data_IF_711333446740
#
_entry.id   IF_711333446740
#
_cell.length_a   1.000
_cell.length_b   1.000
_cell.length_c   1.000
_cell.angle_alpha   90.00
_cell.angle_beta   90.00
_cell.angle_gamma   90.00
#
_symmetry.space_group_name_H-M   'P 1'
#
loop_
_entity.id
_entity.type
_entity.pdbx_description
1 polymer ?
#
# COMPACT_ATOMS: atom_id res chain seq x y z
N UNK A 1 1.99 -3.21 10.84
CA UNK A 1 0.73 -3.92 10.87
C UNK A 1 -0.18 -2.87 11.84
N UNK A 2 -1.26 -2.19 11.43
CA UNK A 2 -2.02 -1.57 12.47
C UNK A 2 -3.00 -1.97 12.88
N UNK A 3 -2.71 -2.39 14.61
CA UNK A 3 -3.62 -3.35 15.28
C UNK A 3 -5.02 -2.04 15.57
N UNK A 4 -5.66 -1.65 14.91
CA UNK A 4 -6.94 -1.25 16.00
C UNK A 4 -8.10 -1.91 16.47
N UNK A 5 -8.49 -1.76 18.08
CA UNK A 5 -9.09 -1.84 18.76
C UNK A 5 -10.76 -2.33 18.47
N UNK A 6 -10.69 -3.88 18.65
CA UNK A 6 -12.14 -3.91 18.05
C UNK A 6 -13.11 -3.90 19.62
N UNK A 7 -13.97 -2.54 19.19
CA UNK A 7 -14.38 -2.50 20.08
C UNK A 7 -15.98 -2.92 19.91
N UNK A 8 -16.78 -3.59 20.41
CA UNK A 8 -17.98 -4.13 20.47
C UNK A 8 -19.23 -3.49 20.85
N UNK A 9 -20.05 -2.65 19.91
CA UNK A 9 -21.14 -2.00 20.53
C UNK A 9 -22.59 -2.67 19.85
N UNK A 10 -23.84 -2.90 20.64
CA UNK A 10 -24.55 -3.58 19.97
C UNK A 10 -25.71 -2.32 19.87
N UNK A 11 -25.70 -2.65 18.54
CA UNK A 11 -27.12 -2.01 17.26
C UNK A 11 -28.64 -1.79 17.95
N UNK A 12 -29.21 -1.07 18.51
CA UNK A 12 -30.73 -0.70 18.89
C UNK A 12 -30.95 -0.54 17.37
N UNK A 13 -31.57 -1.31 16.67
CA UNK A 13 -32.57 -0.47 15.73
C UNK A 13 -33.85 -0.09 16.29
N UNK A 14 -34.20 1.47 15.67
CA UNK A 14 -35.23 2.37 15.45
C UNK A 14 -35.89 2.40 14.40
N UNK A 15 -37.06 1.98 13.54
CA UNK A 15 -37.74 2.28 12.58
C UNK A 15 -38.08 3.56 12.84
N UNK A 16 -38.10 4.67 11.99
CA UNK A 16 -39.34 5.57 12.34
C UNK A 16 -39.87 6.30 10.26
N UNK A 17 -40.14 5.62 9.77
CA UNK A 17 -40.77 6.38 8.16
C UNK A 17 -41.33 7.86 8.16
N UNK A 18 -40.97 8.83 7.94
CA UNK A 18 -42.26 9.69 7.60
C UNK A 18 -41.59 10.43 6.32
N UNK A 19 -42.57 10.23 5.15
CA UNK A 19 -42.04 10.84 3.53
C UNK A 19 -42.40 11.95 4.10
N UNK A 20 -41.65 13.18 3.27
CA UNK A 20 -42.54 14.57 2.93
C UNK A 20 -42.26 14.75 1.39
N UNK A 21 -42.91 14.85 0.50
CA UNK A 21 -42.93 15.41 -0.77
C UNK A 21 -42.88 17.07 -0.60
N UNK A 22 -41.57 17.52 -1.09
CA UNK A 22 -41.91 19.58 -1.60
C UNK A 22 -41.18 19.35 -2.87
N UNK A 23 -41.86 19.66 -3.78
CA UNK A 23 -41.26 20.12 -5.18
C UNK A 23 -41.03 21.72 -4.86
N UNK A 24 -39.36 21.92 -4.65
CA UNK A 24 -38.95 23.37 -5.01
C UNK A 24 -38.61 23.68 -6.55
N UNK A 25 -39.09 24.53 -7.79
CA UNK A 25 -38.64 24.80 -8.33
C UNK A 25 -37.09 25.33 -8.53
N UNK A 26 -36.13 25.26 -9.09
CA UNK A 26 -34.55 26.26 -9.02
C UNK A 26 -34.48 26.95 -10.48
N UNK A 27 -34.61 27.78 -9.83
CA UNK A 27 -34.23 28.82 -11.45
C UNK A 27 -32.30 28.80 -11.84
N UNK A 28 -32.59 28.67 -13.17
CA UNK A 28 -31.53 28.48 -13.69
C UNK A 28 -30.57 29.95 -14.06
N UNK A 29 -29.01 29.36 -13.19
CA UNK A 29 -27.99 30.12 -13.49
C UNK A 29 -27.30 29.93 -14.39
N UNK A 30 -26.97 31.16 -15.34
CA UNK A 30 -26.26 31.61 -16.75
C UNK A 30 -24.78 30.08 -16.24
N UNK A 31 -24.72 29.69 -17.16
CA UNK A 31 -23.24 29.23 -17.26
C UNK A 31 -21.78 29.92 -17.71
N UNK A 32 -21.28 30.32 -16.97
CA UNK A 32 -20.30 30.51 -16.87
C UNK A 32 -19.13 29.52 -17.61
N UNK A 33 -18.22 30.27 -18.55
CA UNK A 33 -17.48 29.54 -19.39
C UNK A 33 -16.15 29.17 -18.66
N UNK A 34 -15.40 28.12 -18.84
CA UNK A 34 -14.20 27.84 -17.82
C UNK A 34 -12.97 28.63 -18.55
N UNK A 35 -12.41 29.21 -18.02
CA UNK A 35 -11.33 30.24 -18.17
C UNK A 35 -9.90 28.68 -18.63
N UNK A 36 -9.50 28.80 -19.89
CA UNK A 36 -8.36 27.82 -20.04
C UNK A 36 -7.32 28.69 -19.58
N UNK A 37 -6.95 28.37 -17.88
CA UNK A 37 -5.88 28.55 -17.26
C UNK A 37 -5.15 27.06 -17.53
N UNK A 38 -4.11 26.70 -18.90
CA UNK A 38 -3.45 25.32 -18.71
C UNK A 38 -2.36 25.84 -17.45
N UNK A 39 -3.31 24.69 -16.70
CA UNK A 39 -2.08 23.84 -15.67
C UNK A 39 -1.19 22.89 -16.13
N UNK A 40 0.06 23.54 -15.93
CA UNK A 40 1.66 22.88 -16.07
C UNK A 40 1.45 21.72 -15.32
N UNK A 41 0.60 20.26 -16.39
CA UNK A 41 0.70 18.92 -15.74
C UNK A 41 2.04 18.78 -16.22
N UNK A 42 3.24 18.69 -15.16
CA UNK A 42 4.37 18.24 -15.56
C UNK A 42 3.74 16.51 -16.65
N UNK A 43 4.20 16.62 -17.41
CA UNK A 43 3.75 14.91 -18.06
C UNK A 43 5.09 14.24 -17.92
N UNK A 44 4.68 13.06 -16.76
CA UNK A 44 4.91 11.87 -16.36
C UNK A 44 4.87 11.11 -17.77
N UNK A 45 6.39 11.13 -18.58
CA UNK A 45 6.21 10.16 -19.76
C UNK A 45 5.97 8.59 -19.50
N UNK A 46 4.65 7.91 -19.96
CA UNK A 46 4.61 6.83 -19.63
C UNK A 46 5.63 6.10 -20.21
N UNK A 47 6.16 5.27 -19.62
CA UNK A 47 7.16 3.93 -19.53
C UNK A 47 6.09 3.06 -20.40
N UNK A 48 7.15 2.55 -22.23
CA UNK A 48 6.43 1.36 -22.64
C UNK A 48 7.60 0.31 -22.65
N UNK A 49 7.19 -0.51 -21.79
CA UNK A 49 8.71 -1.94 -21.72
C UNK A 49 7.97 -3.09 -23.00
N UNK A 50 8.83 -3.72 -23.93
CA UNK A 50 8.09 -4.34 -24.61
C UNK A 50 8.59 -5.61 -24.13
N UNK A 51 7.72 -6.78 -24.10
CA UNK A 51 8.15 -8.49 -24.13
C UNK A 51 7.37 -9.30 -24.39
N UNK A 52 7.91 -10.70 -24.51
CA UNK A 52 6.37 -11.50 -24.45
C UNK A 52 5.38 -11.54 -23.96
N UNK A 53 5.11 -10.77 -23.17
CA UNK A 53 4.00 -10.20 -22.67
C UNK A 53 3.20 -9.09 -23.71
N UNK A 54 3.81 -8.18 -24.58
CA UNK A 54 3.56 -7.48 -25.98
C UNK A 54 4.10 -5.96 -25.12
N UNK A 55 3.70 -5.12 -25.76
CA UNK A 55 4.36 -3.46 -25.49
C UNK A 55 3.11 -2.84 -24.46
N UNK A 56 3.54 -2.55 -23.07
CA UNK A 56 3.17 -2.13 -22.17
C UNK A 56 3.01 -0.47 -21.86
N UNK A 57 2.26 0.31 -21.67
CA UNK A 57 1.61 1.42 -20.95
C UNK A 57 1.78 1.45 -19.58
N UNK A 58 2.74 2.14 -18.83
CA UNK A 58 2.58 1.90 -17.58
C UNK A 58 2.35 3.30 -16.69
N UNK A 59 1.05 4.16 -16.22
CA UNK A 59 0.47 5.31 -15.83
C UNK A 59 0.53 5.45 -14.37
N UNK A 60 1.06 5.97 -13.63
CA UNK A 60 1.17 6.04 -11.86
C UNK A 60 -0.29 6.36 -11.78
N UNK A 61 -0.51 6.45 -10.49
CA UNK A 61 -1.83 6.43 -10.13
C UNK A 61 -1.63 6.41 -8.31
N UNK A 62 -2.30 7.42 -8.00
CA UNK A 62 -2.60 7.56 -6.30
C UNK A 62 -3.90 7.03 -6.05
N UNK A 63 -4.40 6.23 -4.98
CA UNK A 63 -5.34 5.79 -4.17
C UNK A 63 -4.90 6.02 -3.09
N UNK A 64 -6.10 6.72 -2.55
CA UNK A 64 -6.33 6.81 -0.75
C UNK A 64 -7.89 6.36 -0.36
N UNK A 65 -7.78 5.83 0.37
CA UNK A 65 -9.12 5.22 1.66
C UNK A 65 -9.70 6.38 1.08
N UNK A 66 -11.20 5.55 0.57
CA UNK A 66 -13.08 6.04 0.41
C UNK A 66 -13.10 6.93 2.20
N UNK A 67 -14.04 8.36 2.29
CA UNK A 67 -14.48 8.41 2.99
C UNK A 67 -15.27 7.66 3.78
N UNK A 68 -15.79 6.92 3.33
CA UNK A 68 -16.53 5.73 4.09
C UNK A 68 -15.86 4.18 4.46
N UNK A 69 -14.89 4.62 4.45
CA UNK A 69 -14.09 3.75 5.29
C UNK A 69 -13.30 4.31 6.43
N UNK A 70 -12.29 5.82 5.85
CA UNK A 70 -11.93 6.46 6.77
C UNK A 70 -12.85 6.91 7.97
N UNK A 71 -14.04 7.49 7.79
CA UNK A 71 -14.72 7.93 8.57
C UNK A 71 -15.90 6.76 9.67
N UNK A 72 -14.66 5.64 9.77
CA UNK A 72 -15.28 4.22 10.34
C UNK A 72 -13.97 4.62 11.65
N UNK A 73 -12.92 5.47 11.20
CA UNK A 73 -11.43 5.01 12.36
C UNK A 73 -12.13 6.22 13.35
N UNK A 74 -11.67 6.45 14.70
CA UNK A 74 -11.61 7.34 15.04
C UNK A 74 -9.68 8.27 14.46
N UNK A 75 -9.91 9.69 15.00
CA UNK A 75 -8.90 10.33 14.66
C UNK A 75 -7.54 10.10 15.57
N UNK A 76 -6.37 9.81 14.97
CA UNK A 76 -5.28 9.56 16.10
C UNK A 76 -5.29 10.62 17.02
N UNK A 77 -4.22 10.29 17.76
CA UNK A 77 -3.72 10.80 19.25
C UNK A 77 -3.40 12.06 18.71
N UNK A 78 -3.11 13.47 19.42
CA UNK A 78 -2.62 14.68 18.80
C UNK A 78 -1.54 14.40 19.74
N UNK A 79 -0.37 13.49 20.79
CA UNK A 79 0.38 13.33 21.73
C UNK A 79 1.48 12.54 21.06
N UNK A 80 2.27 12.89 20.85
CA UNK A 80 3.73 12.16 20.16
C UNK A 80 4.31 11.64 21.51
N UNK A 81 4.23 10.18 21.28
CA UNK A 81 4.82 8.86 22.69
C UNK A 81 5.84 8.36 21.50
N UNK A 82 6.38 8.07 22.34
CA UNK A 82 7.62 7.16 21.97
C UNK A 82 7.56 6.13 23.70
N UNK A 83 7.80 4.56 22.84
CA UNK A 83 7.66 3.81 24.02
C UNK A 83 8.32 3.22 24.38
N UNK A 84 9.53 2.35 25.13
CA UNK A 84 10.27 1.85 25.38
C UNK A 84 10.02 0.54 26.36
N UNK A 85 10.53 -0.37 26.36
CA UNK A 85 10.41 -1.15 27.22
C UNK A 85 10.84 -0.57 28.89
N UNK A 86 10.37 -1.05 29.67
CA UNK A 86 10.53 -0.75 31.40
C UNK A 86 11.45 -1.42 31.88
N UNK A 87 12.55 -2.11 31.35
CA UNK A 87 13.54 -2.51 31.49
C UNK A 87 14.90 -1.77 31.44
N UNK A 88 14.45 -0.84 30.23
CA UNK A 88 15.41 0.25 29.35
C UNK A 88 15.95 1.20 30.29
N UNK A 89 14.57 1.60 31.16
CA UNK A 89 14.33 3.31 32.09
C UNK A 89 15.91 2.89 32.32
N UNK A 90 16.67 2.44 33.36
CA UNK A 90 17.85 2.55 33.94
C UNK A 90 18.73 3.32 32.81
N UNK A 91 18.90 2.75 31.79
CA UNK A 91 19.74 2.80 30.95
C UNK A 91 19.28 4.19 30.09
N UNK A 92 18.05 4.61 30.03
CA UNK A 92 17.45 5.36 28.93
C UNK A 92 18.41 6.52 28.68
N UNK A 93 19.22 7.49 29.24
CA UNK A 93 19.72 8.27 28.70
C UNK A 93 21.23 7.70 27.53
N UNK A 94 21.65 6.55 28.02
CA UNK A 94 22.48 6.06 27.26
C UNK A 94 22.17 5.58 26.04
N UNK A 95 20.66 5.17 26.19
CA UNK A 95 20.00 4.55 24.78
C UNK A 95 20.10 5.60 23.98
N UNK A 96 18.82 6.91 24.38
CA UNK A 96 18.72 7.66 23.69
C UNK A 96 20.19 8.39 22.83
N UNK A 97 21.31 8.51 23.93
CA UNK A 97 22.35 9.16 23.39
C UNK A 97 23.13 8.19 22.41
N UNK A 98 23.27 7.11 22.30
CA UNK A 98 23.39 6.44 21.41
C UNK A 98 22.90 6.47 19.90
N UNK A 99 21.72 6.67 19.90
CA UNK A 99 20.56 7.02 18.62
C UNK A 99 21.07 8.27 18.15
N UNK A 100 21.61 9.18 19.11
CA UNK A 100 22.19 10.67 18.35
C UNK A 100 21.29 11.76 18.85
N UNK A 101 20.83 11.64 20.20
CA UNK A 101 19.55 12.30 20.34
C UNK A 101 20.19 13.57 21.15
N UNK A 102 20.19 14.87 21.15
CA UNK A 102 20.69 16.16 21.74
C UNK A 102 20.55 15.83 23.12
N UNK A 103 21.67 16.20 23.67
CA UNK A 103 21.86 16.03 25.56
C UNK A 103 20.23 16.70 25.73
N UNK A 104 20.11 17.88 25.47
CA UNK A 104 19.11 18.66 25.95
C UNK A 104 17.72 17.93 26.19
N UNK A 105 17.51 16.99 24.85
CA UNK A 105 16.14 16.82 25.04
C UNK A 105 16.75 15.07 25.85
N UNK A 106 17.40 14.59 25.96
CA UNK A 106 17.70 13.39 26.39
C UNK A 106 17.68 14.09 28.16
N UNK A 107 18.05 15.19 28.72
CA UNK A 107 17.80 15.85 29.91
C UNK A 107 16.22 16.13 30.01
N UNK A 108 15.72 16.32 29.02
CA UNK A 108 14.25 17.07 29.19
C UNK A 108 13.16 15.65 29.63
N UNK A 109 13.63 13.97 28.42
CA UNK A 109 13.14 12.95 28.41
C UNK A 109 13.51 12.12 29.75
N UNK A 110 14.10 12.47 30.74
CA UNK A 110 14.75 11.74 32.10
C UNK A 110 14.32 12.84 32.62
N UNK A 111 13.32 13.33 32.80
CA UNK A 111 12.17 14.06 34.02
C UNK A 111 11.24 13.46 33.81
N UNK A 112 10.78 13.04 35.12
CA UNK A 112 9.65 12.21 35.16
C UNK A 112 8.06 13.17 35.20
N UNK A 113 8.06 14.31 34.63
CA UNK A 113 6.86 14.57 34.17
C UNK A 113 6.58 14.67 32.70
N UNK A 114 7.86 13.87 32.16
CA UNK A 114 7.50 13.49 30.45
C UNK A 114 7.69 12.43 30.27
N UNK A 115 7.66 11.58 31.71
CA UNK A 115 7.53 9.90 31.52
C UNK A 115 6.19 9.44 32.47
N UNK A 116 5.47 8.30 31.49
CA UNK A 116 4.84 7.10 32.44
C UNK A 116 4.78 5.73 31.97
N UNK A 117 5.11 5.59 33.35
CA UNK A 117 5.16 3.68 33.62
C UNK A 117 3.67 3.14 33.36
N UNK A 118 3.46 2.00 32.15
CA UNK A 118 2.47 1.24 31.63
C UNK A 118 2.69 0.05 31.58
N UNK A 119 2.33 -0.60 32.67
CA UNK A 119 2.87 -2.23 32.73
C UNK A 119 4.37 -2.08 32.59
N UNK A 120 4.70 -3.08 30.91
CA UNK A 120 6.16 -3.28 31.00
C UNK A 120 6.59 -2.08 29.78
N UNK A 121 5.74 -1.07 29.91
CA UNK A 121 6.56 -0.08 29.06
C UNK A 121 6.47 1.57 29.55
N UNK A 122 7.57 2.05 29.03
CA UNK A 122 7.90 3.19 29.58
C UNK A 122 7.61 4.02 28.31
N UNK A 123 6.47 5.07 28.45
CA UNK A 123 5.68 6.01 27.33
C UNK A 123 6.68 7.77 27.84
N UNK A 124 7.86 7.99 26.83
CA UNK A 124 7.98 9.31 26.86
C UNK A 124 7.23 10.29 25.87
N UNK A 125 6.98 11.62 26.32
CA UNK A 125 6.19 12.46 25.63
C UNK A 125 7.21 13.93 25.58
N UNK A 126 7.69 13.47 24.14
CA UNK A 126 8.57 14.68 24.03
C UNK A 126 8.13 16.06 23.61
N UNK A 127 8.16 17.28 23.75
CA UNK A 127 8.09 18.13 23.37
C UNK A 127 7.89 18.63 21.94
N UNK A 128 6.70 19.25 21.17
CA UNK A 128 6.37 19.04 19.76
C UNK A 128 7.64 19.43 19.38
N UNK A 129 8.04 20.87 19.37
CA UNK A 129 8.74 21.58 19.55
C UNK A 129 10.10 20.95 19.08
N UNK A 130 10.82 19.74 20.19
CA UNK A 130 11.74 18.73 20.26
C UNK A 130 11.90 18.02 18.29
N UNK A 131 10.03 17.29 18.85
CA UNK A 131 10.21 16.33 17.49
C UNK A 131 10.32 17.09 16.23
N UNK A 132 9.67 18.19 16.53
CA UNK A 132 9.70 18.58 14.59
C UNK A 132 11.50 19.21 14.21
N UNK A 133 12.02 19.60 15.85
CA UNK A 133 13.45 20.06 14.83
C UNK A 133 14.44 19.11 14.81
N UNK A 134 13.85 17.75 15.43
CA UNK A 134 14.99 16.33 14.79
C UNK A 134 15.66 16.25 13.66
N UNK A 135 17.20 15.95 13.51
CA UNK A 135 17.68 16.15 12.44
C UNK A 135 16.93 14.60 11.94
N UNK A 136 16.63 14.95 10.41
CA UNK A 136 16.83 13.43 9.66
C UNK A 136 17.40 12.37 10.31
N UNK A 137 18.27 12.23 10.26
CA UNK A 137 19.38 10.80 10.74
C UNK A 137 18.90 10.36 11.89
N UNK A 138 18.68 11.43 12.94
CA UNK A 138 18.65 10.80 14.22
C UNK A 138 17.23 10.60 14.47
N UNK A 139 16.22 11.09 13.45
CA UNK A 139 14.76 10.41 13.50
C UNK A 139 14.86 9.34 12.71
N UNK A 140 15.70 9.19 11.66
CA UNK A 140 16.07 7.59 10.70
C UNK A 140 16.31 6.63 11.91
N UNK A 141 17.41 7.13 12.39
CA UNK A 141 18.03 5.83 13.91
C UNK A 141 16.68 5.81 15.01
N UNK A 142 15.95 7.00 15.65
CA UNK A 142 15.58 6.46 16.81
C UNK A 142 14.28 5.71 16.24
N UNK A 143 13.77 6.27 15.11
CA UNK A 143 12.37 5.52 14.60
C UNK A 143 12.31 4.19 14.11
N UNK A 144 13.58 4.07 13.81
CA UNK A 144 13.83 2.23 13.23
C UNK A 144 13.99 1.49 14.93
N UNK A 145 14.68 2.42 15.65
CA UNK A 145 14.37 1.84 17.68
C UNK A 145 13.24 1.29 17.83
N UNK A 146 12.49 2.42 17.75
CA UNK A 146 11.04 3.38 18.29
C UNK A 146 10.14 1.20 17.34
N UNK A 147 10.53 1.39 16.00
CA UNK A 147 9.69 0.57 15.38
C UNK A 147 9.94 -1.40 15.82
N UNK A 148 11.40 -1.33 15.87
CA UNK A 148 10.73 -2.88 16.22
C UNK A 148 9.86 -3.18 17.67
N UNK A 149 9.45 -2.50 18.69
CA UNK A 149 8.34 -2.95 19.76
C UNK A 149 6.59 -2.12 18.91
N UNK A 150 5.80 -3.51 19.07
CA UNK A 150 4.41 -2.78 18.46
C UNK A 150 4.02 -1.86 19.09
N UNK A 151 4.12 -1.40 19.75
CA UNK A 151 3.08 -0.40 20.36
C UNK A 151 3.66 0.82 20.17
N UNK A 152 4.57 1.23 19.31
CA UNK A 152 4.76 2.19 18.42
C UNK A 152 4.28 2.22 16.89
N UNK A 153 3.30 1.70 16.84
CA UNK A 153 2.71 1.70 15.40
C UNK A 153 2.85 2.25 14.50
N UNK A 154 3.06 3.58 14.66
CA UNK A 154 3.58 4.54 13.47
C UNK A 154 5.17 4.53 12.66
N UNK A 155 6.06 4.22 14.11
CA UNK A 155 7.42 3.97 14.03
C UNK A 155 7.76 2.92 13.47
N UNK A 156 6.66 1.65 13.31
CA UNK A 156 7.13 0.20 13.08
C UNK A 156 6.55 0.22 11.32
N UNK A 157 5.55 0.91 11.63
CA UNK A 157 4.45 1.03 9.68
C UNK A 157 4.69 2.34 9.25
N UNK A 158 5.44 3.16 8.99
CA UNK A 158 5.76 4.61 8.02
C UNK A 158 4.96 4.58 7.13
N UNK A 159 4.69 6.19 7.30
CA UNK A 159 4.09 6.08 5.42
C UNK A 159 5.28 5.98 4.70
N UNK A 160 5.31 5.30 3.84
CA UNK A 160 6.34 5.54 2.59
C UNK A 160 6.08 6.20 1.46
N UNK A 161 6.89 7.14 1.38
CA UNK A 161 7.36 7.89 0.14
C UNK A 161 7.84 7.65 -1.23
N UNK A 162 7.61 7.03 -1.89
CA UNK A 162 7.78 6.47 -3.21
C UNK A 162 8.42 7.59 -4.19
N UNK A 163 8.22 8.72 -4.37
CA UNK A 163 8.28 9.58 -5.56
C UNK A 163 9.85 10.38 -4.83
N UNK A 164 10.49 11.22 -5.67
CA UNK A 164 11.90 11.69 -5.21
C UNK A 164 11.58 13.05 -4.58
N UNK A 165 10.55 13.53 -4.58
CA UNK A 165 9.97 14.42 -2.73
C UNK A 165 8.24 14.08 -2.56
N UNK A 166 8.67 15.07 -1.63
CA UNK A 166 7.14 14.67 -0.43
C UNK A 166 6.60 15.20 -1.54
N UNK A 167 6.71 16.59 -2.10
CA UNK A 167 5.31 17.16 -2.98
C UNK A 167 5.42 16.41 -3.91
N UNK A 168 5.80 15.98 -4.57
CA UNK A 168 5.88 14.35 -5.57
C UNK A 168 4.59 14.07 -5.47
N UNK A 169 4.64 13.31 -4.13
CA UNK A 169 3.95 12.61 -3.59
C UNK A 169 2.50 13.03 -3.29
N UNK A 170 2.46 14.59 -2.63
CA UNK A 170 1.07 15.03 -2.37
C UNK A 170 0.51 16.07 -3.78
N UNK A 171 1.67 15.61 -4.73
CA UNK A 171 1.00 17.14 -5.81
C UNK A 171 -0.31 17.14 -6.43
N UNK A 172 -1.09 15.76 -6.76
CA UNK A 172 -2.23 15.72 -6.95
C UNK A 172 -3.63 15.19 -5.38
N UNK A 173 -3.02 15.67 -4.42
CA UNK A 173 -3.89 15.62 -3.31
C UNK A 173 -4.22 16.96 -3.03
N UNK A 174 -5.61 16.87 -2.57
CA UNK A 174 -6.11 17.98 -1.61
C UNK A 174 -5.91 18.71 -0.79
N UNK A 175 -4.78 17.88 -0.07
CA UNK A 175 -3.73 18.63 1.29
C UNK A 175 -3.44 19.66 1.25
N UNK A 176 -3.42 20.53 2.17
CA UNK A 176 -2.98 21.67 2.70
C UNK A 176 -1.98 21.72 2.25
N UNK A 177 -1.16 22.63 1.09
CA UNK A 177 0.27 22.80 1.45
C UNK A 177 1.40 23.09 2.93
N UNK A 178 0.45 23.60 3.49
CA UNK A 178 1.47 23.68 4.92
C UNK A 178 1.41 22.75 5.67
N UNK A 179 0.59 21.67 5.20
CA UNK A 179 0.77 20.29 6.02
C UNK A 179 1.63 19.20 4.93
N UNK A 180 1.85 19.77 4.28
CA UNK A 180 2.81 18.57 3.02
C UNK A 180 4.28 19.73 3.14
N UNK A 181 4.44 20.54 3.99
CA UNK A 181 5.99 21.69 3.97
C UNK A 181 6.04 21.31 5.17
N UNK A 182 5.10 20.63 6.10
CA UNK A 182 5.63 19.87 7.45
C UNK A 182 6.04 18.80 7.17
N UNK A 183 5.23 17.93 6.60
CA UNK A 183 5.48 15.90 5.87
C UNK A 183 6.90 16.21 5.26
N UNK A 184 7.37 17.71 4.54
CA UNK A 184 8.81 17.29 3.89
C UNK A 184 10.09 17.87 5.15
N UNK A 185 9.45 18.19 5.89
CA UNK A 185 10.30 18.67 7.30
C UNK A 185 10.93 17.80 8.01
N UNK A 186 9.92 16.88 8.40
CA UNK A 186 9.70 15.68 9.17
C UNK A 186 10.14 14.32 8.44
N UNK A 187 10.24 14.54 7.37
CA UNK A 187 10.31 13.20 6.56
C UNK A 187 11.95 12.72 6.92
N UNK A 188 12.29 11.43 6.88
CA UNK A 188 13.58 10.79 7.24
C UNK A 188 13.59 9.60 6.44
N UNK A 189 14.84 9.14 5.84
CA UNK A 189 15.25 8.04 5.37
C UNK A 189 14.85 6.52 6.08
N UNK A 190 14.30 5.76 5.14
CA UNK A 190 14.06 4.11 5.58
C UNK A 190 14.75 3.74 4.97
N UNK A 191 16.06 3.15 4.33
CA UNK A 191 16.90 2.48 3.34
C UNK A 191 17.36 3.82 2.71
N UNK A 192 16.64 3.53 1.47
CA UNK A 192 16.34 4.28 -0.07
C UNK A 192 15.28 4.82 -0.25
N UNK A 193 14.43 4.96 0.72
CA UNK A 193 12.93 5.53 0.33
C UNK A 193 13.03 6.93 1.44
N UNK A 194 12.14 7.80 1.26
CA UNK A 194 11.35 8.34 2.31
C UNK A 194 10.15 8.18 3.13
N UNK A 195 10.23 8.27 4.41
CA UNK A 195 9.38 8.07 5.44
C UNK A 195 8.90 8.64 6.27
N UNK A 196 7.39 8.65 6.91
CA UNK A 196 7.18 9.42 7.66
C UNK A 196 6.48 8.94 8.82
N UNK A 197 6.19 9.23 10.04
CA UNK A 197 6.00 8.66 11.33
C UNK A 197 5.02 9.96 12.09
N UNK A 198 5.03 10.91 12.07
CA UNK A 198 4.47 11.69 13.21
C UNK A 198 3.49 12.79 13.04
N UNK A 199 2.58 12.01 12.76
CA UNK A 199 1.29 11.92 12.55
C UNK A 199 0.70 12.76 13.73
N UNK A 200 0.46 12.65 15.11
CA UNK A 200 0.07 12.97 16.20
C UNK A 200 0.43 14.57 16.30
N UNK A 201 1.48 14.69 15.80
CA UNK A 201 2.58 16.16 15.76
C UNK A 201 1.09 17.24 14.45
N UNK A 202 1.04 16.42 13.07
CA UNK A 202 0.33 16.85 12.21
C UNK A 202 -0.68 17.12 12.55
N UNK A 203 -1.32 16.40 13.37
CA UNK A 203 -3.16 16.53 13.64
C UNK A 203 -3.01 17.86 14.56
N UNK A 204 -2.06 17.79 15.39
CA UNK A 204 -2.04 19.71 16.13
C UNK A 204 -1.66 20.52 14.99
N UNK A 205 -1.52 20.81 13.85
CA UNK A 205 -1.36 21.84 13.06
C UNK A 205 -3.06 21.99 11.96
N UNK A 206 -3.75 21.45 11.86
CA UNK A 206 -5.00 20.98 11.55
C UNK A 206 -5.75 22.10 12.09
N UNK A 207 -6.30 22.83 11.13
CA UNK A 207 -7.13 23.88 11.92
C UNK A 207 -8.89 23.37 12.25
N UNK A 208 -9.09 22.76 11.97
CA UNK A 208 -10.67 21.67 11.85
C UNK A 208 -10.40 20.41 11.63
N UNK A 209 -11.65 19.29 12.56
CA UNK A 209 -11.95 18.01 12.27
C UNK A 209 -11.79 17.58 10.94
N UNK A 210 -12.39 18.37 10.12
CA UNK A 210 -12.63 17.97 8.14
C UNK A 210 -11.41 18.01 7.83
N UNK A 211 -10.11 18.84 8.34
CA UNK A 211 -8.62 18.94 7.91
C UNK A 211 -7.83 17.98 8.49
N UNK A 212 -8.27 17.29 9.94
CA UNK A 212 -7.58 16.39 10.46
C UNK A 212 -8.03 14.97 9.62
N UNK A 213 -9.02 15.07 9.47
CA UNK A 213 -9.43 13.47 8.37
C UNK A 213 -9.13 13.81 7.38
N UNK A 214 -8.72 14.82 6.23
CA UNK A 214 -8.51 14.91 5.37
C UNK A 214 -6.79 14.25 5.39
N UNK A 215 -5.84 15.25 6.58
CA UNK A 215 -4.87 14.54 6.68
C UNK A 215 -4.86 13.05 6.82
N UNK A 216 -5.39 12.82 7.63
CA UNK A 216 -5.44 11.17 8.22
C UNK A 216 -5.82 10.38 6.69
N UNK A 217 -6.70 10.48 5.62
CA UNK A 217 -7.04 9.97 4.58
C UNK A 217 -5.52 9.91 3.69
N UNK A 218 -4.90 11.02 3.55
CA UNK A 218 -3.45 11.51 2.86
C UNK A 218 -2.77 10.42 3.43
N UNK A 219 -2.74 10.02 4.56
CA UNK A 219 -1.66 8.55 5.00
C UNK A 219 -2.31 7.36 4.71
N UNK A 220 -3.32 6.73 4.03
CA UNK A 220 -3.78 6.00 3.13
C UNK A 220 -3.01 6.16 1.63
N UNK A 221 -2.46 6.90 1.22
CA UNK A 221 -2.44 7.32 -0.20
C UNK A 221 -1.28 6.36 -0.28
N UNK A 222 -1.69 5.84 -1.54
CA UNK A 222 -0.92 4.11 -2.26
C UNK A 222 -0.62 4.65 -3.73
N UNK A 223 1.14 4.25 -4.09
CA UNK A 223 1.13 4.46 -5.49
C UNK A 223 0.89 3.45 -5.72
N UNK A 224 0.12 3.20 -7.25
CA UNK A 224 -0.29 1.83 -8.02
C UNK A 224 -0.36 2.90 -9.35
N UNK A 225 -0.80 1.70 -10.59
CA UNK A 225 -0.23 1.87 -12.17
C UNK A 225 -1.74 1.24 -13.03
N UNK A 226 -2.06 2.51 -13.54
CA UNK A 226 -3.15 1.95 -14.98
C UNK A 226 -1.81 1.01 -15.51
N UNK A 227 -2.17 0.10 -16.10
CA UNK A 227 -1.48 -0.36 -16.96
C UNK A 227 -2.14 -1.39 -18.52
N UNK A 228 -1.33 -0.84 -19.65
CA UNK A 228 -2.41 -1.41 -20.60
C UNK A 228 -1.40 -1.94 -21.70
N UNK A 229 -2.00 -2.52 -22.31
CA UNK A 229 -1.39 -3.68 -23.69
C UNK A 229 -1.75 -2.81 -24.80
N UNK A 230 -0.25 -2.09 -25.55
CA UNK A 230 -0.59 -1.33 -26.39
C UNK A 230 -0.99 -2.61 -27.36
N UNK A 231 -1.67 -2.61 -28.85
CA UNK A 231 -2.03 -3.69 -29.47
C UNK A 231 -2.13 -2.91 -30.66
N UNK A 232 -1.09 -3.09 -31.76
CA UNK A 232 -0.77 -2.35 -33.53
C UNK A 232 -1.07 -3.80 -34.16
N UNK A 233 -0.68 -3.08 -35.82
CA UNK A 233 -0.19 -4.26 -36.67
C UNK A 233 0.55 -5.22 -36.48
N UNK A 234 1.84 -4.54 -35.57
CA UNK A 234 2.90 -5.13 -35.66
C UNK A 234 2.98 -5.83 -34.17
N UNK A 235 2.00 -6.19 -33.64
CA UNK A 235 1.50 -6.59 -32.43
C UNK A 235 1.83 -8.51 -32.53
N UNK A 236 2.55 -9.22 -31.86
CA UNK A 236 2.50 -10.27 -31.83
C UNK A 236 1.70 -10.79 -31.38
N UNK A 237 0.54 -11.28 -32.11
CA UNK A 237 -0.98 -11.71 -31.14
C UNK A 237 -1.40 -13.20 -30.67
N UNK A 238 0.40 -13.98 -30.76
CA UNK A 238 0.27 -15.52 -30.35
C UNK A 238 1.08 -15.12 -29.03
N UNK A 239 2.37 -14.72 -29.36
CA UNK A 239 3.29 -14.48 -28.16
C UNK A 239 2.52 -14.04 -26.81
N UNK A 240 1.65 -13.05 -26.77
CA UNK A 240 1.04 -12.09 -26.11
C UNK A 240 -0.31 -13.35 -25.36
N UNK A 241 -0.83 -13.61 -26.20
CA UNK A 241 -2.03 -14.52 -25.95
C UNK A 241 -1.52 -15.65 -24.91
N UNK A 242 -0.30 -16.03 -25.74
CA UNK A 242 0.62 -17.95 -24.69
C UNK A 242 0.97 -16.99 -23.05
N UNK A 243 1.98 -16.04 -23.77
CA UNK A 243 2.32 -15.19 -22.27
C UNK A 243 1.07 -15.33 -20.79
N UNK A 244 0.02 -14.31 -21.46
CA UNK A 244 -0.91 -14.06 -20.52
C UNK A 244 -2.07 -15.17 -20.44
N UNK A 245 -1.97 -16.17 -20.95
CA UNK A 245 -3.07 -17.86 -20.78
C UNK A 245 -2.38 -18.50 -19.80
N UNK A 246 -1.06 -18.17 -19.47
CA UNK A 246 -0.24 -18.66 -17.95
C UNK A 246 -0.82 -19.16 -17.08
N UNK A 247 -0.75 -20.25 -16.25
CA UNK A 247 -1.42 -19.88 -15.20
C UNK A 247 -2.90 -20.39 -14.86
N UNK A 248 -3.24 -20.93 -15.59
CA UNK A 248 -4.78 -21.38 -15.70
C UNK A 248 -5.60 -22.16 -16.52
N UNK A 249 -5.60 -23.89 -16.52
CA UNK A 249 -6.95 -24.38 -17.36
C UNK A 249 -8.18 -23.70 -17.35
N UNK A 250 -8.75 -23.24 -16.14
CA UNK A 250 -9.50 -22.49 -15.97
C UNK A 250 -10.04 -21.35 -16.52
N UNK A 251 -8.63 -20.54 -16.94
CA UNK A 251 -8.72 -19.00 -17.18
C UNK A 251 -7.92 -18.95 -18.88
N UNK A 252 -7.97 -19.73 -19.45
CA UNK A 252 -7.91 -19.51 -20.80
C UNK A 252 -8.61 -18.75 -21.36
N UNK A 253 -8.11 -17.32 -22.10
CA UNK A 253 -8.52 -16.39 -22.85
C UNK A 253 -8.80 -16.80 -23.80
N UNK A 254 -10.31 -17.79 -23.54
CA UNK A 254 -10.50 -18.28 -25.22
C UNK A 254 -10.68 -16.91 -26.09
N UNK A 255 -11.42 -15.62 -25.77
CA UNK A 255 -11.45 -14.67 -26.24
C UNK A 255 -10.11 -13.66 -26.71
N UNK A 256 -9.10 -13.74 -26.00
CA UNK A 256 -8.14 -13.22 -25.83
C UNK A 256 -7.48 -12.83 -27.52
N UNK A 257 -7.39 -13.93 -27.64
CA UNK A 257 -7.06 -14.21 -29.87
C UNK A 257 -7.61 -13.76 -30.23
N UNK A 258 -8.99 -14.11 -30.31
CA UNK A 258 -9.79 -13.36 -31.49
C UNK A 258 -9.85 -11.90 -31.28
N UNK A 259 -10.06 -11.38 -30.07
CA UNK A 259 -10.23 -9.89 -29.21
C UNK A 259 -9.03 -9.26 -29.89
N UNK A 260 -7.53 -9.68 -29.96
CA UNK A 260 -6.48 -9.13 -29.98
C UNK A 260 -6.14 -8.89 -32.09
N UNK A 261 -6.71 -10.29 -32.39
CA UNK A 261 -6.56 -10.15 -33.98
C UNK A 261 -7.88 -9.20 -34.59
N UNK A 262 -8.84 -8.97 -33.91
CA UNK A 262 -10.30 -7.87 -34.34
C UNK A 262 -9.34 -6.43 -34.12
N UNK A 263 -8.69 -6.23 -33.23
CA UNK A 263 -8.09 -5.02 -32.76
C UNK A 263 -7.04 -5.01 -34.04
N UNK A 264 -6.21 -5.90 -34.54
CA UNK A 264 -5.39 -5.69 -35.59
C UNK A 264 -6.07 -5.50 -37.41
N UNK A 265 -7.06 -6.33 -37.42
CA UNK A 265 -7.72 -5.81 -38.86
C UNK A 265 -8.25 -4.35 -38.17
N UNK A 266 -8.33 -3.43 -37.90
CA UNK A 266 -8.66 -2.39 -37.79
C UNK A 266 -7.63 -1.15 -37.88
N UNK A 267 -6.48 -2.37 -38.04
CA UNK A 267 -5.55 -0.84 -38.52
C UNK A 267 -4.60 0.30 -37.69
N UNK A 268 -5.29 0.31 -36.52
CA UNK A 268 -5.73 0.92 -35.98
C UNK A 268 -4.72 0.54 -34.57
N UNK A 269 -4.00 1.57 -33.90
CA UNK A 269 -3.22 1.28 -32.37
C UNK A 269 -4.38 1.73 -31.41
N UNK A 270 -4.74 0.24 -30.65
CA UNK A 270 -5.22 -0.20 -29.44
C UNK A 270 -4.91 -0.05 -27.68
N UNK A 271 -5.30 0.92 -27.09
CA UNK A 271 -5.10 0.52 -25.34
C UNK A 271 -5.91 -0.24 -25.08
N UNK A 272 -5.93 -1.79 -24.72
CA UNK A 272 -5.90 -2.34 -23.82
C UNK A 272 -6.00 -2.66 -22.66
N UNK A 273 -6.58 -2.06 -21.25
CA UNK A 273 -6.08 -2.75 -19.79
C UNK A 273 -6.21 -3.75 -19.15
N UNK A 274 -5.21 -4.13 -18.54
CA UNK A 274 -4.78 -5.16 -18.46
C UNK A 274 -5.79 -5.71 -17.16
N UNK A 275 -6.37 -4.95 -16.75
CA UNK A 275 -7.61 -5.39 -15.91
C UNK A 275 -8.54 -6.48 -16.86
N UNK A 276 -8.69 -6.28 -18.21
CA UNK A 276 -9.51 -7.31 -18.73
C UNK A 276 -9.03 -8.43 -19.15
N UNK A 277 -7.32 -8.65 -19.20
CA UNK A 277 -6.97 -9.68 -19.20
C UNK A 277 -7.05 -10.83 -18.05
N UNK A 278 -5.89 -9.99 -16.69
CA UNK A 278 -6.18 -10.77 -15.36
C UNK A 278 -7.74 -11.17 -15.33
N UNK A 279 -7.11 -12.91 -14.56
CA UNK A 279 -8.54 -13.28 -13.78
C UNK A 279 -9.34 -12.51 -13.01
N UNK A 280 -10.16 -13.14 -13.05
CA UNK A 280 -11.77 -12.44 -12.08
C UNK A 280 -11.95 -12.02 -11.24
N UNK A 281 -10.84 -12.85 -10.29
CA UNK A 281 -10.78 -12.48 -8.84
C UNK A 281 -9.64 -11.07 -8.48
N UNK A 282 -8.25 -11.29 -9.83
CA UNK A 282 -7.84 -9.86 -8.74
C UNK A 282 -8.59 -8.52 -10.13
N UNK A 283 -8.91 -9.10 -10.96
CA UNK A 283 -9.63 -7.62 -11.60
C UNK A 283 -10.95 -7.32 -10.49
N UNK A 284 -11.51 -8.13 -9.82
CA UNK A 284 -12.52 -7.47 -8.76
C UNK A 284 -12.21 -6.82 -7.90
N UNK A 285 -10.65 -7.11 -6.97
CA UNK A 285 -9.89 -6.18 -5.84
C UNK A 285 -9.12 -5.04 -6.55
N UNK A 286 -8.47 -5.30 -7.96
CA UNK A 286 -7.91 -4.37 -7.94
C UNK A 286 -7.93 -3.00 -7.94
N UNK A 287 -7.37 -1.69 -7.44
CA UNK A 287 -7.68 -0.65 -6.96
C UNK A 287 -9.07 -0.50 -6.48
N UNK A 288 -9.00 -1.46 -5.43
CA UNK A 288 -10.71 -1.29 -4.49
C UNK A 288 -9.48 -1.44 -2.89
N UNK A 289 -10.42 -1.32 -2.26
CA UNK A 289 -9.84 -1.03 -0.43
C UNK A 289 -11.02 -2.37 -0.06
N UNK A 290 -10.49 -3.21 1.01
CA UNK A 290 -11.23 -4.53 1.59
C UNK A 290 -12.60 -3.83 1.95
N UNK A 291 -13.90 -4.67 1.64
CA UNK A 291 -15.17 -4.42 1.88
C UNK A 291 -15.15 -4.48 3.18
N UNK A 292 -16.02 -3.72 3.98
CA UNK A 292 -16.28 -3.44 5.13
C UNK A 292 -16.95 -5.11 5.71
N UNK A 293 -17.55 -5.86 4.63
CA UNK A 293 -18.07 -7.10 4.89
C UNK A 293 -17.23 -8.24 5.14
N UNK A 294 -15.78 -8.17 4.68
CA UNK A 294 -14.70 -8.98 5.28
C UNK A 294 -14.24 -8.71 6.67
N UNK A 295 -14.17 -8.03 7.11
CA UNK A 295 -14.68 -7.41 8.44
C UNK A 295 -14.95 -7.81 9.59
N UNK A 296 -16.26 -8.13 8.92
CA UNK A 296 -17.34 -8.28 9.97
C UNK A 296 -17.46 -10.01 10.26
N UNK A 297 -16.56 -10.37 8.98
CA UNK A 297 -16.65 -11.73 9.21
C UNK A 297 -15.46 -11.92 9.62
N UNK A 298 -14.44 -11.63 10.34
CA UNK A 298 -13.13 -11.79 10.75
C UNK A 298 -12.36 -12.09 9.67
N UNK A 299 -12.54 -11.64 8.46
CA UNK A 299 -11.37 -12.10 6.71
C UNK A 299 -10.64 -11.03 7.12
N UNK A 300 -9.51 -11.20 6.83
CA UNK A 300 -8.24 -9.89 6.81
C UNK A 300 -7.49 -10.37 5.67
N UNK A 301 -7.84 -10.28 3.94
CA UNK A 301 -6.76 -10.84 3.20
C UNK A 301 -5.77 -9.54 3.52
N UNK A 302 -4.45 -10.36 3.24
CA UNK A 302 -2.96 -10.29 3.31
C UNK A 302 -2.59 -10.73 2.07
N UNK A 303 -0.60 -10.17 1.72
CA UNK A 303 -0.32 -10.29 1.04
C UNK A 303 0.16 -11.69 0.25
N UNK A 304 0.05 -12.64 1.36
CA UNK A 304 -0.13 -13.98 0.93
C UNK A 304 -1.65 -15.03 0.49
N UNK A 305 -2.27 -14.42 0.74
CA UNK A 305 -3.86 -14.71 0.49
C UNK A 305 -3.85 -14.28 -1.08
N UNK A 306 -3.33 -12.75 -1.33
CA UNK A 306 -3.78 -12.42 -2.48
C UNK A 306 -3.16 -13.49 -3.91
N UNK A 307 -1.74 -13.17 -3.25
CA UNK A 307 -0.70 -14.07 -4.08
C UNK A 307 -1.52 -15.26 -4.17
N UNK A 308 -1.43 -16.54 -3.49
CA UNK A 308 -2.03 -17.99 -3.93
C UNK A 308 -3.57 -18.19 -4.34
N UNK A 309 -3.91 -16.60 -3.70
CA UNK A 309 -5.99 -17.02 -4.82
C UNK A 309 -5.96 -16.39 -6.13
N UNK A 310 -4.86 -15.54 -6.71
CA UNK A 310 -5.07 -14.73 -7.65
C UNK A 310 -5.00 -15.30 -8.69
N UNK A 311 -5.10 -16.83 -9.04
CA UNK A 311 -6.07 -17.51 -10.19
C UNK A 311 -6.80 -18.37 -9.39
N UNK A 312 -7.82 -18.43 -8.70
CA UNK A 312 -8.91 -18.74 -8.28
C UNK A 312 -10.45 -17.70 -8.41
N UNK A 313 -11.03 -18.51 -9.17
CA UNK A 313 -12.29 -18.14 -8.93
C UNK A 313 -13.16 -17.14 -8.01
N UNK A 314 -13.49 -18.07 -7.02
CA UNK A 314 -13.41 -17.23 -5.95
C UNK A 314 -12.33 -18.09 -5.02
N UNK A 315 -12.05 -17.03 -3.33
CA UNK A 315 -11.00 -16.86 -3.15
C UNK A 315 -11.15 -18.58 -1.79
N UNK A 316 -10.13 -18.78 -1.50
CA UNK A 316 -10.33 -20.24 -0.58
C UNK A 316 -9.49 -19.12 0.77
N UNK A 317 -10.71 -19.15 1.97
CA UNK A 317 -10.49 -18.83 3.41
C UNK A 317 -9.14 -19.28 4.27
N UNK A 318 -8.99 -20.44 3.49
CA UNK A 318 -8.33 -21.62 5.05
C UNK A 318 -6.51 -20.71 3.85
N UNK A 319 -6.07 -20.18 3.25
CA UNK A 319 -5.17 -19.11 2.65
C UNK A 319 -4.66 -18.33 3.95
N UNK A 320 -5.73 -17.73 4.56
CA UNK A 320 -5.67 -16.82 5.87
C UNK A 320 -5.00 -17.38 6.88
N UNK A 321 -4.66 -18.75 6.99
CA UNK A 321 -3.88 -19.56 7.75
C UNK A 321 -2.49 -19.45 7.02
N UNK A 322 -1.86 -19.11 7.63
CA UNK A 322 -0.19 -19.40 7.42
C UNK A 322 0.40 -20.71 7.06
N UNK A 323 0.18 -21.64 7.85
CA UNK A 323 0.56 -22.91 7.93
C UNK A 323 -0.21 -24.16 6.46
N UNK A 324 -1.70 -23.57 6.77
CA UNK A 324 -2.37 -23.80 5.16
C UNK A 324 -1.92 -23.61 3.72
N UNK A 325 -1.46 -21.90 4.26
CA UNK A 325 -0.79 -21.08 3.05
C UNK A 325 0.99 -21.81 2.59
N UNK A 326 1.66 -22.15 3.98
CA UNK A 326 2.77 -22.64 3.40
C UNK A 326 2.62 -24.12 2.84
N UNK A 327 1.81 -24.74 3.72
CA UNK A 327 1.79 -26.69 3.07
C UNK A 327 0.98 -26.36 0.92
N UNK A 328 0.00 -25.30 0.69
CA UNK A 328 0.06 -25.23 -0.54
C UNK A 328 1.17 -24.82 -1.21
N UNK A 329 1.82 -23.83 -0.62
CA UNK A 329 3.07 -23.63 -1.97
C UNK A 329 4.60 -24.77 -1.66
N UNK A 330 4.38 -25.42 -0.96
CA UNK A 330 5.09 -27.06 -0.99
C UNK A 330 4.60 -28.01 -1.94
N UNK A 331 3.56 -28.10 -1.82
CA UNK A 331 2.65 -29.44 -1.97
C UNK A 331 2.60 -28.66 -3.68
N UNK A 332 1.98 -27.91 -4.20
CA UNK A 332 1.59 -26.85 -5.62
C UNK A 332 2.64 -26.46 -6.16
N UNK A 333 3.92 -25.36 -5.88
CA UNK A 333 5.12 -24.90 -6.76
C UNK A 333 6.21 -25.63 -6.40
N UNK A 334 7.09 -25.21 -7.45
CA UNK A 334 8.48 -25.19 -7.57
C UNK A 334 9.38 -23.92 -7.24
N UNK A 335 10.66 -23.92 -6.72
CA UNK A 335 10.86 -22.81 -6.79
C UNK A 335 11.86 -22.70 -7.85
N UNK A 336 11.52 -21.12 -8.32
CA UNK A 336 12.31 -20.80 -9.86
C UNK A 336 13.14 -19.57 -9.64
N UNK A 337 14.16 -19.63 -10.50
CA UNK A 337 15.45 -17.96 -11.06
C UNK A 337 14.92 -17.08 -12.23
N UNK A 338 15.09 -15.95 -12.21
CA UNK A 338 14.48 -14.95 -13.32
C UNK A 338 15.18 -15.36 -14.58
N UNK A 339 14.63 -15.56 -15.67
CA UNK A 339 13.68 -14.23 -15.73
C UNK A 339 12.44 -15.42 -15.26
N UNK A 340 11.25 -14.21 -14.46
CA UNK A 340 10.15 -14.68 -13.99
C UNK A 340 8.91 -14.53 -14.88
N UNK A 341 8.03 -15.22 -14.88
CA UNK A 341 7.20 -15.60 -15.79
C UNK A 341 5.49 -15.17 -14.68
N UNK A 342 3.96 -14.72 -15.99
CA UNK A 342 3.27 -14.78 -15.53
C UNK A 342 2.83 -15.41 -14.58
N UNK A 343 2.38 -15.37 -13.68
CA UNK A 343 1.81 -15.75 -12.18
C UNK A 343 2.87 -16.59 -10.89
N UNK A 344 4.29 -16.27 -11.52
CA UNK A 344 5.05 -16.65 -10.40
C UNK A 344 4.77 -15.82 -9.02
N UNK A 345 5.04 -16.64 -7.95
CA UNK A 345 4.77 -15.39 -6.85
C UNK A 345 5.88 -16.03 -6.03
N UNK A 346 6.66 -14.24 -5.70
CA UNK A 346 7.37 -13.62 -5.38
C UNK A 346 7.86 -13.93 -3.92
N UNK A 347 8.24 -13.97 -3.02
CA UNK A 347 8.20 -14.46 -1.72
C UNK A 347 9.55 -13.43 -0.89
N UNK A 348 9.32 -12.93 -0.21
CA UNK A 348 9.96 -11.97 0.42
C UNK A 348 10.76 -12.75 1.88
N UNK A 349 11.85 -13.76 1.78
CA UNK A 349 12.36 -14.09 3.04
C UNK A 349 13.01 -13.83 3.88
N UNK A 350 13.05 -13.89 5.48
CA UNK A 350 13.81 -13.32 6.64
C UNK A 350 15.23 -13.70 6.01
N UNK A 351 16.34 -13.07 6.49
CA UNK A 351 17.73 -13.66 6.22
C UNK A 351 17.84 -15.01 7.63
N UNK A 352 17.58 -14.31 8.75
CA UNK A 352 17.55 -14.70 10.31
C UNK A 352 16.67 -15.95 9.85
N UNK A 353 15.64 -16.43 10.19
CA UNK A 353 14.48 -17.50 10.04
C UNK A 353 14.30 -17.87 8.55
N UNK A 354 14.28 -17.76 7.73
CA UNK A 354 14.00 -18.13 6.38
C UNK A 354 12.08 -17.84 6.05
N UNK A 355 11.55 -17.31 7.06
CA UNK A 355 9.96 -16.73 6.71
C UNK A 355 9.81 -16.20 6.03
N UNK A 356 8.92 -16.25 4.98
CA UNK A 356 8.21 -15.06 4.07
C UNK A 356 7.50 -14.05 5.19
N UNK A 357 7.99 -12.93 5.11
CA UNK A 357 6.92 -11.89 5.44
C UNK A 357 6.67 -11.12 4.18
N UNK A 358 6.68 -11.60 3.51
CA UNK A 358 5.42 -10.61 2.70
C UNK A 358 5.77 -11.51 0.95
N UNK A 359 5.29 -11.39 0.03
CA UNK A 359 4.57 -11.97 -1.33
C UNK A 359 4.10 -11.32 -2.02
N UNK A 360 4.21 -10.81 -3.56
CA UNK A 360 3.79 -10.55 -4.55
C UNK A 360 3.55 -11.61 -5.76
N UNK A 361 2.35 -11.28 -6.30
CA UNK A 361 2.56 -11.97 -7.54
C UNK A 361 2.74 -11.31 -8.67
N UNK A 362 3.97 -12.12 -9.81
CA UNK A 362 4.65 -10.97 -10.91
C UNK A 362 3.76 -11.18 -12.14
N UNK A 363 3.51 -10.23 -12.68
CA UNK A 363 2.61 -9.79 -13.73
C UNK A 363 3.44 -9.78 -15.49
N UNK A 364 4.30 -8.86 -15.25
CA UNK A 364 5.27 -8.61 -16.64
C UNK A 364 5.85 -7.47 -16.50
N UNK A 365 7.12 -7.54 -17.15
CA UNK A 365 8.51 -6.54 -16.99
C UNK A 365 9.07 -7.00 -15.28
N UNK A 366 8.26 -5.78 -14.69
CA UNK A 366 8.78 -5.26 -12.99
C UNK A 366 7.46 -5.25 -12.43
N UNK A 367 6.62 -5.58 -13.03
CA UNK A 367 4.52 -5.25 -12.50
C UNK A 367 4.46 -6.58 -11.38
N UNK A 368 4.24 -6.21 -10.77
CA UNK A 368 3.31 -7.51 -9.68
C UNK A 368 2.32 -6.76 -9.29
N UNK A 369 1.52 -7.76 -8.49
CA UNK A 369 0.05 -7.76 -7.84
C UNK A 369 0.31 -7.62 -6.48
N UNK A 370 -0.29 -6.91 -5.65
CA UNK A 370 -0.12 -7.55 -4.62
C UNK A 370 -0.83 -6.38 -3.41
N UNK A 371 -1.30 -6.77 -2.03
CA UNK A 371 -1.69 -6.24 -0.93
C UNK A 371 -0.68 -5.60 0.33
N UNK A 372 -0.29 -4.54 0.44
CA UNK A 372 1.08 -4.40 1.35
C UNK A 372 0.11 -4.65 2.75
N UNK A 373 0.13 -5.62 3.50
CA UNK A 373 -0.46 -6.27 3.95
C UNK A 373 -2.06 -6.16 4.85
N UNK A 374 -2.56 -6.57 6.11
CA UNK A 374 -3.90 -7.14 6.14
C UNK A 374 -4.45 -5.36 6.54
N UNK A 375 -4.42 -4.53 6.92
CA UNK A 375 -5.11 -3.12 6.87
C UNK A 375 -6.18 -2.57 5.79
N UNK A 376 -7.28 -2.64 6.25
CA UNK A 376 -8.20 -2.28 5.30
C UNK A 376 -8.05 -0.65 4.62
N UNK A 377 -7.52 0.04 5.03
CA UNK A 377 -6.97 1.25 4.60
C UNK A 377 -5.41 1.30 3.39
N UNK A 378 -5.25 -0.49 3.19
CA UNK A 378 -4.46 -0.44 2.17
C UNK A 378 -5.09 -1.28 1.27
N UNK A 379 -5.12 -0.97 -0.03
CA UNK A 379 -5.81 -1.02 -1.06
C UNK A 379 -4.85 -2.21 -2.02
N UNK A 380 -5.88 -3.19 -2.92
CA UNK A 380 -5.27 -4.29 -3.82
C UNK A 380 -4.10 -3.18 -5.11
N UNK A 381 -3.03 -3.47 -5.60
CA UNK A 381 -2.09 -2.71 -6.35
C UNK A 381 -1.47 -3.22 -7.56
N UNK A 382 -1.48 -2.53 -8.64
CA UNK A 382 -0.22 -3.36 -9.49
C UNK A 382 0.89 -2.32 -8.99
N UNK A 383 2.13 -2.71 -8.58
CA UNK A 383 3.03 -1.75 -8.10
C UNK A 383 4.23 -2.38 -9.42
N UNK A 384 5.52 -1.65 -9.27
CA UNK A 384 6.93 -2.36 -9.18
C UNK A 384 7.30 -2.91 -8.69
N UNK A 385 7.71 -3.86 -8.68
CA UNK A 385 9.00 -5.13 -7.65
C UNK A 385 9.97 -4.21 -7.21
N UNK A 386 10.79 -3.37 -7.46
CA UNK A 386 11.32 -2.10 -6.67
C UNK A 386 10.45 -1.79 -5.60
N UNK A 387 9.38 -0.93 -6.30
CA UNK A 387 9.14 -0.55 -4.94
C UNK A 387 8.49 -1.19 -3.94
N UNK A 388 7.89 -2.25 -4.40
CA UNK A 388 7.40 -3.34 -3.05
C UNK A 388 8.89 -3.95 -2.34
N UNK A 389 10.01 -4.03 -3.04
CA UNK A 389 11.08 -4.56 -2.57
C UNK A 389 11.78 -3.14 -1.90
N UNK A 390 11.86 -1.85 -1.98
CA UNK A 390 12.01 -0.67 -1.55
C UNK A 390 11.62 -0.69 0.04
N UNK A 391 9.86 -0.60 0.21
CA UNK A 391 9.42 -0.70 0.82
C UNK A 391 9.80 -1.85 2.45
N UNK A 392 9.77 -3.36 1.50
CA UNK A 392 9.80 -4.33 3.00
C UNK A 392 11.70 -4.45 3.17
N UNK A 393 12.13 -4.43 2.11
CA UNK A 393 13.68 -4.95 2.75
C UNK A 393 13.91 -3.36 3.19
N UNK A 394 13.96 -1.92 3.19
CA UNK A 394 14.01 -1.07 3.76
C UNK A 394 14.67 -1.08 5.67
N UNK A 395 13.14 -2.01 6.13
CA UNK A 395 13.56 -2.06 7.64
C UNK A 395 13.69 -3.92 7.79
N UNK A 396 13.79 -4.69 6.84
CA UNK A 396 13.69 -6.31 7.52
C UNK A 396 15.34 -6.71 6.11
N UNK A 397 15.69 -7.24 6.49
CA UNK A 397 17.10 -8.16 5.85
C UNK A 397 16.28 -9.10 5.28
N UNK A 398 16.08 -9.18 3.96
CA UNK A 398 15.74 -10.77 3.49
C UNK A 398 16.29 -10.41 2.01
N UNK A 399 15.63 -11.74 1.52
CA UNK A 399 15.98 -12.83 -0.21
C UNK A 399 14.41 -12.59 -0.65
N UNK A 400 14.80 -12.37 -1.86
CA UNK A 400 13.56 -12.58 -2.60
C UNK A 400 13.60 -14.05 -3.61
N UNK A 401 12.71 -14.59 -3.26
CA UNK A 401 13.04 -16.48 -3.68
C UNK A 401 11.19 -16.21 -4.69
N UNK A 402 11.13 -16.91 -5.98
CA UNK A 402 10.35 -16.52 -6.43
C UNK A 402 9.49 -18.66 -6.76
N UNK A 403 8.61 -18.38 -6.71
CA UNK A 403 7.95 -19.76 -6.63
C UNK A 403 6.97 -20.02 -7.96
N UNK A 404 6.87 -20.88 -8.65
CA UNK A 404 5.94 -20.94 -9.79
C UNK A 404 5.06 -22.76 -9.90
N UNK A 405 3.90 -22.18 -9.99
CA UNK A 405 2.89 -23.18 -9.64
C UNK A 405 3.49 -24.74 -10.88
N UNK A 406 3.20 -25.86 -10.32
CA UNK A 406 3.72 -27.18 -10.82
C UNK A 406 2.77 -27.60 -12.46
N UNK A 407 1.81 -26.57 -12.45
CA UNK A 407 1.01 -26.86 -13.53
C UNK A 407 1.15 -26.09 -14.73
N UNK A 408 1.96 -25.13 -14.23
CA UNK A 408 2.31 -23.95 -15.03
C UNK A 408 3.69 -24.58 -16.38
N UNK A 409 4.70 -25.44 -15.48
CA UNK A 409 5.81 -26.35 -16.24
C UNK A 409 5.11 -27.03 -17.22
N UNK A 410 4.18 -27.70 -17.33
CA UNK A 410 3.51 -28.81 -18.06
C UNK A 410 3.29 -27.54 -19.33
N UNK A 411 2.66 -26.82 -19.36
CA UNK A 411 2.06 -25.56 -20.64
C UNK A 411 3.44 -25.40 -21.20
N UNK A 412 5.07 -25.12 -20.74
CA UNK A 412 5.61 -24.54 -21.62
C UNK A 412 6.75 -25.81 -22.00
N UNK A 413 6.34 -27.31 -22.48
CA UNK A 413 6.76 -28.36 -22.50
C UNK A 413 6.44 -29.04 -23.89
N UNK A 414 4.66 -28.57 -24.40
CA UNK A 414 4.13 -28.44 -25.23
C UNK A 414 3.87 -27.63 -26.46
#
# INVERSE_FOLDING_TARGET
MLHFPTSTFPFRVGLLSLSLLLSLACPALPAQTPSSDASVTSSVTPETPTGPWGTLTKIPIFLEAPDSIIDTYPLPSTTTRWSLPVSDAPNLPTILASLGLPNRLIDLLSQTLLQVRDGNWLHLFPPAEEVANLDPEVRSRLYLHLGNYEINEFHRDPVYILTPTVEEWYRSSDLNPNLVAAIAKLAYRRGNVWAFSDLPYLINLTASEPEARRLFQSFTRTRSYLVKLVVSTDTDTESVRNYWSIGGKSFRLKALGPLLNSIKETRQTVELDISHIIPALPRKLIYNYQSPSFATKGIFPDCHWTSLNFFNYEPHEYLLDSRLATSKVIDDYLPVSPPYAYGDILFFLREDDGNAFHSCLFLADDLVFTKNGRNQLIPWIISTLKDVSSIYLASTPGTIQAYRRKDNFAEYNE
#
